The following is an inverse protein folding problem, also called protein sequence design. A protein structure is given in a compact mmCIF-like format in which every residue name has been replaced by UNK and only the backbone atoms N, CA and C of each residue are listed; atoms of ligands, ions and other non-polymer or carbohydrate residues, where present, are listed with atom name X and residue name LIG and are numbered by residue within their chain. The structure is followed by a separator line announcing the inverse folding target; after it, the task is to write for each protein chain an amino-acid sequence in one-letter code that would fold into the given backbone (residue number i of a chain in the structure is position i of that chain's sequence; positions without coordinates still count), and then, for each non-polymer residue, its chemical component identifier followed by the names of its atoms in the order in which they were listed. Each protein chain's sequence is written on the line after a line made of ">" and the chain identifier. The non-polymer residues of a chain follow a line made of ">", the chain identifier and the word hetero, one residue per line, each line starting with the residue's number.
data_IF_255576500712
#
_entry.id   IF_255576500712
#
_cell.length_a   1.000
_cell.length_b   1.000
_cell.length_c   1.000
_cell.angle_alpha   90.00
_cell.angle_beta   90.00
_cell.angle_gamma   90.00
#
_symmetry.space_group_name_H-M   'P 1'
#
loop_
_entity.id
_entity.type
_entity.pdbx_description
1 polymer ?
#
# COMPACT_ATOMS: atom_id res chain seq x y z
N UNK A 1 22.33 -21.03 15.76
CA UNK A 1 21.69 -20.16 15.53
C UNK A 1 21.21 -19.71 14.37
N UNK A 2 20.45 -20.50 13.13
CA UNK A 2 20.79 -20.23 11.46
C UNK A 2 19.89 -18.80 11.56
N UNK A 3 20.00 -17.79 11.27
CA UNK A 3 19.51 -16.62 10.64
C UNK A 3 18.13 -16.48 10.15
N UNK A 4 16.89 -16.58 10.41
CA UNK A 4 15.53 -17.20 9.95
C UNK A 4 15.30 -15.95 8.76
N UNK A 5 16.36 -14.43 8.62
CA UNK A 5 16.82 -14.11 7.22
C UNK A 5 17.44 -15.05 5.85
N UNK A 6 18.12 -16.10 6.34
CA UNK A 6 18.62 -16.72 5.22
C UNK A 6 18.04 -17.67 3.96
N UNK A 7 16.69 -17.65 4.30
CA UNK A 7 15.89 -18.55 3.37
C UNK A 7 14.36 -18.07 3.16
N UNK A 8 14.63 -16.57 3.19
CA UNK A 8 13.16 -15.88 2.82
C UNK A 8 13.13 -15.81 0.92
N UNK A 9 12.80 -16.39 0.85
CA UNK A 9 12.30 -16.34 -0.86
C UNK A 9 10.86 -15.66 -0.95
N UNK A 10 11.24 -14.80 -1.70
CA UNK A 10 9.16 -13.75 -2.18
C UNK A 10 9.15 -14.23 -3.65
N UNK A 11 8.32 -14.73 -3.81
CA UNK A 11 7.82 -14.74 -4.78
C UNK A 11 6.55 -13.64 -5.18
N UNK A 12 5.80 -12.86 -6.64
CA UNK A 12 4.85 -11.87 -6.86
C UNK A 12 4.24 -12.60 -7.55
N UNK A 13 2.90 -13.43 -7.93
CA UNK A 13 2.10 -13.11 -8.47
C UNK A 13 1.50 -12.16 -9.16
N UNK A 14 1.91 -11.65 -10.44
CA UNK A 14 1.35 -10.40 -10.60
C UNK A 14 3.31 -9.08 -10.55
N UNK A 15 3.88 -9.46 -12.09
CA UNK A 15 4.76 -8.25 -11.73
C UNK A 15 4.54 -6.86 -11.82
N UNK A 16 3.32 -6.51 -11.38
CA UNK A 16 2.62 -4.99 -11.98
C UNK A 16 3.60 -3.59 -11.03
N UNK A 17 3.39 -2.28 -11.09
CA UNK A 17 3.50 -1.67 -10.33
C UNK A 17 3.94 -1.65 -8.86
N UNK A 18 3.00 -1.98 -7.90
CA UNK A 18 2.68 -2.80 -6.87
C UNK A 18 4.25 -3.45 -6.30
N UNK A 19 3.96 -4.87 -7.07
CA UNK A 19 4.93 -5.70 -6.84
C UNK A 19 6.64 -5.32 -7.19
N UNK A 20 6.72 -4.62 -8.00
CA UNK A 20 7.90 -3.75 -8.81
C UNK A 20 8.35 -3.36 -7.65
N UNK A 21 7.39 -2.28 -6.97
CA UNK A 21 7.54 -1.23 -5.62
C UNK A 21 8.43 -2.00 -4.10
N UNK A 22 7.19 -3.04 -3.95
CA UNK A 22 7.31 -3.86 -3.00
C UNK A 22 9.06 -4.58 -3.07
N UNK A 23 9.07 -5.11 -4.10
CA UNK A 23 10.70 -6.42 -4.28
C UNK A 23 11.78 -5.12 -4.26
N UNK A 24 11.45 -3.79 -5.18
CA UNK A 24 12.81 -2.77 -4.94
C UNK A 24 12.77 -2.50 -4.07
N UNK A 25 11.93 -2.15 -2.51
CA UNK A 25 11.82 -2.12 -1.10
C UNK A 25 12.74 -3.04 -0.31
N UNK A 26 12.14 -4.47 -0.73
CA UNK A 26 12.75 -5.24 0.21
C UNK A 26 14.33 -5.53 -0.10
N UNK A 27 14.74 -5.29 -1.22
CA UNK A 27 16.19 -5.25 -1.66
C UNK A 27 16.79 -4.36 -1.13
N UNK A 28 16.29 -2.89 -1.75
CA UNK A 28 16.84 -1.98 -0.94
C UNK A 28 17.01 -1.59 0.56
N UNK A 29 16.06 -2.20 1.39
CA UNK A 29 16.47 -2.44 2.76
C UNK A 29 17.22 -3.63 3.44
N UNK A 30 17.88 -4.71 2.32
CA UNK A 30 18.78 -6.08 2.50
C UNK A 30 17.87 -6.87 2.95
N UNK A 31 16.35 -6.62 3.34
CA UNK A 31 15.63 -7.89 3.89
C UNK A 31 15.51 -9.11 2.80
N UNK A 32 16.00 -8.71 1.77
CA UNK A 32 15.63 -10.28 0.19
C UNK A 32 16.64 -10.09 -0.86
N UNK A 33 17.63 -10.81 -0.78
CA UNK A 33 18.15 -10.71 -2.05
C UNK A 33 17.38 -10.72 -3.22
N UNK A 34 17.98 -9.86 -4.32
CA UNK A 34 17.82 -10.26 -5.58
C UNK A 34 17.16 -11.45 -6.08
N UNK A 35 18.49 -12.22 -6.03
CA UNK A 35 18.07 -13.84 -6.26
C UNK A 35 17.32 -14.71 -5.66
N UNK A 36 16.45 -14.08 -4.66
CA UNK A 36 15.66 -14.98 -3.50
C UNK A 36 14.08 -13.92 -4.21
N UNK A 37 14.04 -13.40 -5.23
CA UNK A 37 12.98 -12.43 -5.89
C UNK A 37 12.48 -13.56 -6.63
N UNK A 38 11.34 -14.21 -6.96
CA UNK A 38 10.79 -14.23 -8.32
C UNK A 38 9.16 -13.16 -8.53
N UNK A 39 8.80 -13.92 -10.24
CA UNK A 39 7.48 -12.91 -10.46
C UNK A 39 7.06 -13.61 -11.78
N UNK A 40 5.64 -13.95 -11.50
CA UNK A 40 4.94 -13.99 -12.89
C UNK A 40 4.18 -13.20 -13.38
N UNK A 41 3.67 -13.21 -14.78
CA UNK A 41 3.04 -12.12 -15.09
C UNK A 41 2.10 -12.77 -16.93
N UNK A 42 1.07 -12.31 -16.77
CA UNK A 42 0.34 -12.94 -18.42
C UNK A 42 1.01 -11.77 -19.22
N UNK A 43 1.73 -10.35 -18.74
CA UNK A 43 2.00 -9.61 -19.95
C UNK A 43 3.26 -9.27 -19.69
N UNK A 44 4.51 -10.05 -21.00
CA UNK A 44 5.86 -10.32 -20.97
C UNK A 44 6.22 -8.81 -20.45
N UNK A 45 5.68 -8.07 -20.94
CA UNK A 45 6.49 -6.16 -20.66
C UNK A 45 6.40 -6.00 -19.23
N UNK A 46 5.52 -6.57 -18.78
CA UNK A 46 5.57 -6.42 -17.23
C UNK A 46 6.49 -6.93 -16.40
N UNK A 47 6.57 -8.50 -16.78
CA UNK A 47 8.29 -9.28 -16.68
C UNK A 47 9.29 -8.74 -16.70
N UNK A 48 9.69 -8.34 -18.29
CA UNK A 48 10.82 -7.48 -18.55
C UNK A 48 11.10 -6.42 -17.82
N UNK A 49 10.05 -5.10 -17.63
CA UNK A 49 10.41 -4.66 -16.68
C UNK A 49 10.47 -4.71 -15.45
N UNK A 50 9.80 -5.63 -14.43
CA UNK A 50 10.09 -6.15 -13.08
C UNK A 50 12.08 -6.63 -12.88
N UNK A 51 12.41 -7.50 -14.06
CA UNK A 51 13.41 -7.75 -13.77
C UNK A 51 14.56 -6.63 -14.22
N UNK A 52 14.22 -5.72 -14.97
CA UNK A 52 15.41 -4.13 -14.86
C UNK A 52 15.22 -4.26 -13.77
N UNK A 53 14.26 -3.53 -13.37
CA UNK A 53 13.97 -2.63 -11.77
C UNK A 53 14.84 -3.44 -10.36
N UNK A 54 14.32 -5.00 -10.40
CA UNK A 54 14.18 -5.66 -9.23
C UNK A 54 15.52 -7.01 -9.11
N UNK A 55 16.64 -7.16 -10.22
CA UNK A 55 17.37 -7.74 -10.91
C UNK A 55 16.75 -9.18 -10.49
N UNK A 56 16.01 -9.58 -9.98
CA UNK A 56 14.61 -10.89 -10.05
C UNK A 56 14.43 -11.24 -10.83
N UNK A 57 13.96 -12.73 -10.41
CA UNK A 57 13.88 -13.77 -11.55
C UNK A 57 12.57 -13.62 -11.99
N UNK A 58 12.15 -13.89 -13.58
CA UNK A 58 11.24 -14.18 -14.17
C UNK A 58 10.64 -15.28 -14.38
N UNK A 59 9.95 -16.39 -14.46
CA UNK A 59 9.03 -17.30 -14.68
C UNK A 59 7.76 -17.01 -15.16
N UNK A 60 7.39 -18.16 -16.05
CA UNK A 60 6.12 -18.13 -17.00
C UNK A 60 5.16 -18.56 -16.01
N UNK A 61 5.13 -19.46 -15.14
CA UNK A 61 3.95 -19.89 -14.59
C UNK A 61 3.65 -19.37 -12.95
N UNK A 62 2.54 -18.96 -12.58
CA UNK A 62 2.13 -19.07 -10.89
C UNK A 62 2.72 -20.25 -10.19
N UNK A 63 2.53 -21.43 -11.02
CA UNK A 63 3.14 -22.82 -10.61
C UNK A 63 4.68 -22.25 -10.21
N UNK A 64 5.66 -21.89 -10.97
CA UNK A 64 6.85 -22.20 -10.87
C UNK A 64 7.54 -21.07 -9.84
N UNK A 65 6.59 -19.35 -9.56
CA UNK A 65 6.74 -18.67 -8.16
C UNK A 65 6.22 -19.65 -7.10
N UNK A 66 5.24 -20.26 -7.07
CA UNK A 66 4.78 -21.02 -5.99
C UNK A 66 5.97 -21.78 -5.22
N UNK A 67 6.56 -22.95 -6.59
CA UNK A 67 7.31 -23.97 -6.13
C UNK A 67 8.50 -23.05 -5.23
N UNK A 68 9.29 -21.92 -5.72
CA UNK A 68 10.45 -21.00 -5.54
C UNK A 68 10.48 -20.29 -4.19
N UNK A 69 9.31 -20.21 -3.61
CA UNK A 69 9.41 -19.19 -2.87
C UNK A 69 8.59 -19.91 -1.54
N UNK A 70 8.46 -18.86 -0.35
CA UNK A 70 8.41 -19.16 1.00
C UNK A 70 6.85 -18.51 1.36
N UNK A 71 7.03 -17.30 0.75
CA UNK A 71 5.91 -15.72 1.03
C UNK A 71 5.85 -15.97 -0.29
N UNK A 72 4.61 -15.53 -0.78
CA UNK A 72 3.58 -15.46 -1.55
C UNK A 72 3.32 -14.40 -1.93
N UNK A 73 3.28 -13.23 -2.51
CA UNK A 73 2.56 -12.25 -2.66
C UNK A 73 1.34 -12.32 -4.09
N UNK A 74 0.21 -12.28 -3.55
CA UNK A 74 -0.61 -11.96 -4.71
C UNK A 74 -0.89 -10.50 -5.45
N UNK A 75 -0.55 -10.36 -6.63
CA UNK A 75 -0.16 -8.99 -6.82
C UNK A 75 -0.96 -8.53 -8.22
N UNK A 76 -2.14 -9.40 -8.41
CA UNK A 76 -3.11 -9.63 -9.96
C UNK A 76 -4.31 -8.61 -9.54
N UNK A 77 -4.90 -8.59 -10.69
CA UNK A 77 -6.29 -7.48 -10.56
C UNK A 77 -7.14 -8.31 -10.02
N UNK A 78 -8.00 -8.17 -8.83
CA UNK A 78 -9.18 -8.75 -8.63
C UNK A 78 -9.59 -9.52 -9.61
N UNK A 79 -10.05 -9.20 -10.86
CA UNK A 79 -10.59 -10.30 -11.75
C UNK A 79 -9.64 -11.57 -12.58
N UNK A 80 -8.43 -11.46 -12.15
CA UNK A 80 -7.11 -12.77 -12.38
C UNK A 80 -7.49 -13.25 -11.44
N UNK A 81 -8.46 -13.02 -10.30
CA UNK A 81 -8.08 -14.39 -8.77
C UNK A 81 -8.61 -15.71 -8.94
N UNK A 82 -9.51 -15.82 -9.86
CA UNK A 82 -10.02 -17.58 -10.13
C UNK A 82 -9.30 -17.95 -10.75
N UNK A 83 -8.32 -17.58 -11.94
CA UNK A 83 -7.04 -18.20 -12.49
C UNK A 83 -6.03 -18.47 -11.62
N UNK A 84 -5.65 -17.65 -10.82
CA UNK A 84 -4.59 -17.88 -9.68
C UNK A 84 -5.23 -18.69 -8.68
N UNK A 85 -6.39 -18.73 -8.41
CA UNK A 85 -6.94 -19.79 -7.47
C UNK A 85 -6.80 -21.59 -8.27
N UNK A 86 -7.48 -21.64 -9.34
CA UNK A 86 -7.37 -22.43 -10.44
C UNK A 86 -5.32 -23.08 -10.41
N UNK A 87 -4.68 -22.42 -10.44
CA UNK A 87 -3.11 -22.78 -10.96
C UNK A 87 -2.60 -22.80 -9.54
N UNK A 88 -3.16 -22.76 -7.70
CA UNK A 88 -2.42 -22.81 -7.48
C UNK A 88 -3.02 -23.88 -5.81
N UNK A 89 -4.00 -24.00 -6.27
CA UNK A 89 -4.77 -24.65 -4.81
C UNK A 89 -4.32 -26.42 -4.32
N UNK A 90 -3.87 -27.04 -5.69
CA UNK A 90 -3.37 -28.18 -5.59
C UNK A 90 -1.98 -28.54 -5.07
N UNK A 91 -1.08 -27.23 -5.60
CA UNK A 91 0.61 -26.72 -5.08
C UNK A 91 0.95 -26.60 -4.02
N UNK A 92 0.26 -25.86 -3.27
CA UNK A 92 0.33 -25.15 -2.40
C UNK A 92 0.95 -25.79 -0.87
N UNK A 93 2.44 -25.71 -0.35
CA UNK A 93 2.43 -26.28 0.86
C UNK A 93 2.04 -25.73 2.41
N UNK A 94 1.52 -26.27 2.77
CA UNK A 94 1.53 -25.78 4.36
C UNK A 94 1.83 -24.76 4.90
N UNK A 95 3.85 -25.06 5.27
CA UNK A 95 4.74 -23.69 5.24
C UNK A 95 4.42 -22.64 4.69
N UNK A 96 3.97 -22.47 3.48
CA UNK A 96 3.94 -21.30 2.54
C UNK A 96 2.93 -20.07 3.38
N UNK A 97 3.72 -18.80 3.41
CA UNK A 97 2.45 -17.75 3.30
C UNK A 97 1.75 -17.03 2.44
N UNK A 98 0.88 -16.48 1.85
CA UNK A 98 0.21 -15.92 0.83
C UNK A 98 0.15 -14.41 1.82
N UNK A 99 0.39 -13.78 1.31
CA UNK A 99 0.15 -12.01 1.15
C UNK A 99 -0.71 -11.62 -0.32
N UNK A 100 -2.36 -11.41 0.36
CA UNK A 100 -2.89 -10.99 -0.91
C UNK A 100 -2.67 -9.11 -1.01
N UNK A 101 -2.13 -8.78 -1.93
CA UNK A 101 -2.75 -7.24 -2.00
C UNK A 101 -3.76 -6.90 -3.04
N UNK A 102 -4.41 -8.08 -3.30
CA UNK A 102 -5.74 -7.27 -4.35
C UNK A 102 -6.79 -6.83 -3.50
N UNK A 103 -7.40 -5.72 -4.14
CA UNK A 103 -8.36 -4.76 -3.35
C UNK A 103 -9.34 -5.85 -3.52
N UNK A 104 -10.32 -5.78 -2.72
CA UNK A 104 -11.77 -5.66 -2.68
C UNK A 104 -11.78 -7.82 -2.50
N UNK A 105 -10.96 -8.32 -2.23
CA UNK A 105 -10.98 -10.29 -2.25
C UNK A 105 -10.48 -10.26 -0.36
N UNK A 106 -12.17 -10.60 0.18
CA UNK A 106 -11.67 -11.04 1.82
C UNK A 106 -10.73 -12.70 1.95
N UNK A 107 -10.76 -12.51 2.88
CA UNK A 107 -9.90 -13.69 3.62
C UNK A 107 -10.58 -14.71 3.72
N UNK A 108 -11.92 -14.50 3.33
CA UNK A 108 -13.14 -15.91 3.52
C UNK A 108 -13.06 -16.49 1.95
N UNK A 109 -12.87 -15.61 0.67
CA UNK A 109 -12.53 -15.88 -0.34
C UNK A 109 -11.63 -16.65 -0.63
N UNK A 110 -10.56 -16.16 -0.61
CA UNK A 110 -9.06 -16.48 -0.67
C UNK A 110 -8.88 -17.56 -0.04
N UNK A 111 -9.34 -18.00 1.11
CA UNK A 111 -9.24 -19.25 2.16
C UNK A 111 -10.35 -20.15 1.25
N UNK A 112 -11.47 -20.14 0.72
CA UNK A 112 -11.88 -20.68 -0.22
C UNK A 112 -11.39 -21.37 -1.61
N UNK A 113 -10.97 -19.87 -1.86
CA UNK A 113 -9.94 -20.50 -3.53
C UNK A 113 -9.03 -20.94 -3.37
N UNK A 114 -8.45 -20.80 -2.63
CA UNK A 114 -6.42 -21.54 -2.45
C UNK A 114 -6.53 -22.49 -1.23
N UNK A 115 -7.68 -22.85 -0.48
CA UNK A 115 -7.63 -23.93 0.51
C UNK A 115 -7.69 -23.57 1.85
N UNK A 116 -8.66 -24.30 2.90
CA UNK A 116 -8.89 -24.04 3.98
C UNK A 116 -7.66 -24.46 5.43
N UNK A 117 -6.54 -24.41 4.65
CA UNK A 117 -5.40 -25.02 5.65
C UNK A 117 -4.17 -23.53 4.81
N UNK A 118 -4.59 -23.21 4.35
CA UNK A 118 -3.37 -21.91 4.02
C UNK A 118 -3.34 -20.79 4.66
N UNK A 119 -1.84 -20.60 5.09
CA UNK A 119 -1.80 -19.44 5.88
C UNK A 119 -1.68 -18.07 4.86
N UNK A 120 -2.66 -16.98 5.32
CA UNK A 120 -3.29 -15.95 4.45
C UNK A 120 -3.31 -15.08 5.12
N UNK A 121 -2.69 -13.81 4.58
CA UNK A 121 -2.68 -12.17 4.86
C UNK A 121 -3.24 -11.31 3.99
N UNK A 122 -4.04 -10.57 4.43
CA UNK A 122 -4.52 -9.64 3.74
C UNK A 122 -3.86 -8.34 3.84
N UNK A 123 -3.29 -7.54 2.52
CA UNK A 123 -2.83 -6.10 2.97
C UNK A 123 -4.01 -5.19 1.91
N UNK A 124 -3.68 -4.27 2.47
CA UNK A 124 -3.96 -3.03 1.49
C UNK A 124 -3.44 -1.96 1.97
N UNK A 125 -2.01 -2.22 0.42
CA UNK A 125 -1.19 -1.17 0.48
C UNK A 125 -1.77 0.10 -0.14
N UNK A 126 -0.21 1.66 -0.30
CA UNK A 126 -0.99 2.32 -1.43
C UNK A 126 0.07 2.83 -2.31
N UNK A 127 0.36 3.00 -3.24
CA UNK A 127 0.76 3.93 -4.43
C UNK A 127 1.69 4.66 -3.69
N UNK A 128 2.32 5.48 -2.95
CA UNK A 128 3.42 5.91 -2.08
C UNK A 128 4.31 5.21 -1.75
N UNK A 129 3.73 3.58 -1.97
CA UNK A 129 5.57 2.53 -1.34
C UNK A 129 6.30 2.52 -2.69
N UNK A 130 5.86 2.91 -3.72
CA UNK A 130 6.93 3.59 -4.82
C UNK A 130 8.34 3.94 -4.27
N UNK A 131 8.35 5.37 -3.67
CA UNK A 131 9.05 6.02 -2.98
C UNK A 131 9.00 5.87 -1.45
N UNK A 132 9.01 4.56 -1.02
CA UNK A 132 9.22 4.22 0.43
C UNK A 132 8.30 5.05 1.35
N UNK A 133 7.28 5.74 1.07
CA UNK A 133 6.88 6.69 1.85
C UNK A 133 5.01 5.65 1.94
N UNK A 134 4.44 4.19 1.87
CA UNK A 134 3.32 4.10 1.89
C UNK A 134 3.10 4.21 2.74
N UNK A 135 1.85 3.87 2.80
CA UNK A 135 0.60 3.37 4.39
C UNK A 135 -0.16 2.07 3.89
N UNK A 136 0.75 1.17 4.48
CA UNK A 136 -0.30 -0.24 4.53
C UNK A 136 -0.92 -0.79 5.40
N UNK A 137 -2.31 -1.42 5.39
CA UNK A 137 -2.33 -2.28 6.80
C UNK A 137 -3.01 -3.42 6.16
N UNK A 138 -2.55 -4.41 7.28
CA UNK A 138 -2.71 -5.90 6.89
C UNK A 138 -4.08 -6.47 7.83
N UNK A 139 -4.39 -7.73 7.18
CA UNK A 139 -5.15 -8.50 8.49
C UNK A 139 -4.72 -9.94 8.38
N UNK A 140 -4.86 -11.24 9.71
CA UNK A 140 -4.59 -12.66 9.51
C UNK A 140 -5.96 -13.33 9.16
N UNK A 141 -5.59 -14.22 8.13
CA UNK A 141 -6.34 -14.86 8.40
C UNK A 141 -5.88 -16.13 9.42
N UNK A 142 -7.67 -17.06 9.23
CA UNK A 142 -7.33 -18.05 10.82
C UNK A 142 -6.23 -18.93 11.03
N UNK A 143 -5.57 -18.98 10.13
CA UNK A 143 -3.92 -20.16 10.08
C UNK A 143 -2.81 -19.22 9.74
N UNK A 144 -2.85 -17.95 9.72
CA UNK A 144 -1.58 -17.04 9.75
C UNK A 144 -1.39 -17.16 11.48
N UNK A 145 -0.15 -16.91 11.59
CA UNK A 145 0.98 -17.15 13.00
C UNK A 145 1.02 -15.78 13.08
N UNK A 146 1.15 -15.34 14.67
CA UNK A 146 1.88 -14.21 15.01
C UNK A 146 3.35 -13.89 14.21
N UNK A 147 4.40 -14.77 14.44
CA UNK A 147 5.29 -14.50 13.63
C UNK A 147 5.19 -14.48 11.85
N UNK A 148 4.42 -14.60 10.97
CA UNK A 148 4.11 -14.39 9.82
C UNK A 148 3.18 -12.53 9.60
N UNK A 149 2.38 -12.58 10.64
CA UNK A 149 2.25 -10.95 10.91
C UNK A 149 3.72 -10.26 11.00
N UNK A 150 4.70 -10.64 12.21
CA UNK A 150 5.99 -9.99 12.36
C UNK A 150 6.65 -9.76 10.59
N UNK A 151 6.59 -11.15 10.31
CA UNK A 151 7.42 -11.12 8.48
C UNK A 151 6.70 -10.03 7.84
N UNK A 152 5.25 -9.77 7.57
CA UNK A 152 4.76 -9.02 6.73
C UNK A 152 4.80 -8.05 6.94
N UNK A 153 4.63 -7.18 8.93
CA UNK A 153 4.87 -6.21 8.96
C UNK A 153 6.43 -5.52 8.83
N UNK A 154 7.19 -6.61 8.89
CA UNK A 154 9.17 -5.72 8.39
C UNK A 154 9.24 -6.04 6.87
N UNK A 155 8.17 -6.67 6.20
CA UNK A 155 8.58 -6.62 4.91
C UNK A 155 8.00 -4.80 4.24
N UNK A 156 6.44 -4.83 4.96
CA UNK A 156 5.92 -3.86 4.47
C UNK A 156 6.76 -2.50 5.12
N UNK A 157 7.29 -2.49 6.39
CA UNK A 157 8.11 -1.35 6.90
C UNK A 157 9.06 -1.03 6.15
N UNK A 158 9.53 -1.60 5.11
CA UNK A 158 10.66 -1.47 4.09
C UNK A 158 10.14 -0.40 2.84
N UNK A 159 8.72 -0.53 3.08
CA UNK A 159 8.09 0.71 1.79
C UNK A 159 7.64 1.59 2.49
N UNK A 160 7.07 2.04 3.77
CA UNK A 160 6.38 2.71 4.80
C UNK A 160 5.98 2.30 5.87
N UNK A 161 4.63 3.14 6.37
CA UNK A 161 4.06 2.76 7.99
C UNK A 161 3.62 1.11 7.32
N UNK A 162 3.45 0.40 8.40
CA UNK A 162 2.62 -1.19 8.17
C UNK A 162 1.98 -1.16 9.29
N UNK A 163 0.37 -1.16 9.78
CA UNK A 163 -0.39 -1.74 10.49
C UNK A 163 -0.70 -3.17 10.29
N UNK A 164 -0.83 -3.72 11.78
CA UNK A 164 -1.69 -4.86 11.78
C UNK A 164 -3.55 -4.35 11.98
N UNK A 165 -4.42 -4.39 11.48
CA UNK A 165 -5.61 -4.19 11.74
C UNK A 165 -6.64 -5.54 11.62
N UNK A 166 -8.04 -5.34 12.65
CA UNK A 166 -9.14 -6.51 12.23
C UNK A 166 -9.62 -6.26 10.79
N UNK A 167 -9.74 -7.28 9.71
CA UNK A 167 -10.17 -7.47 9.13
C UNK A 167 -11.08 -6.49 8.59
N UNK A 168 -11.89 -6.64 9.20
CA UNK A 168 -13.59 -5.43 8.90
C UNK A 168 -13.11 -3.65 8.45
N UNK A 169 -11.78 -3.14 9.07
CA UNK A 169 -11.12 -2.28 9.07
C UNK A 169 -10.54 -2.36 7.74
N UNK A 170 -10.40 -2.83 6.89
CA UNK A 170 -9.42 -2.44 5.59
C UNK A 170 -9.83 -2.11 4.50
N UNK A 171 -11.61 -1.82 4.54
CA UNK A 171 -12.11 -1.30 3.29
C UNK A 171 -12.08 0.35 3.76
N UNK A 172 -12.30 0.99 5.33
CA UNK A 172 -12.12 2.01 5.70
C UNK A 172 -10.55 2.29 5.23
N UNK A 173 -9.65 1.46 5.50
CA UNK A 173 -8.29 1.66 5.10
C UNK A 173 -8.01 2.03 3.72
N UNK A 174 -9.02 1.14 2.48
CA UNK A 174 -8.87 1.49 1.38
C UNK A 174 -9.54 2.92 0.54
N UNK A 175 -10.56 3.31 1.82
CA UNK A 175 -10.89 5.07 1.71
C UNK A 175 -10.05 5.87 1.88
N UNK A 176 -9.50 5.52 3.38
CA UNK A 176 -8.33 6.49 3.62
C UNK A 176 -7.32 6.70 3.06
N UNK A 177 -6.28 5.68 3.19
CA UNK A 177 -5.03 5.35 2.24
C UNK A 177 -5.06 5.08 0.83
N UNK A 178 -6.06 3.89 0.99
CA UNK A 178 -5.47 3.22 -0.13
C UNK A 178 -6.28 4.25 -1.40
N UNK A 179 -7.32 4.96 -1.63
CA UNK A 179 -7.62 6.09 -2.26
C UNK A 179 -6.78 7.79 -1.83
N UNK A 180 -6.49 7.51 -0.84
CA UNK A 180 -5.88 9.10 0.02
C UNK A 180 -4.52 9.43 -1.00
N UNK A 181 -3.95 8.91 -1.65
CA UNK A 181 -2.98 9.57 -2.92
C UNK A 181 -3.36 10.11 -3.79
N UNK A 182 -4.46 10.08 -4.31
CA UNK A 182 -5.72 11.10 -5.34
C UNK A 182 -6.09 12.20 -4.93
N UNK A 183 -6.64 11.97 -3.66
CA UNK A 183 -6.72 13.46 -2.81
C UNK A 183 -5.69 14.60 -2.44
N UNK A 184 -4.59 13.75 -1.50
CA UNK A 184 -3.61 14.61 -1.87
C UNK A 184 -2.85 14.97 -2.85
N UNK A 185 -3.12 14.79 -4.32
CA UNK A 185 -2.63 15.44 -5.33
C UNK A 185 -3.55 16.58 -5.37
N UNK A 186 -5.21 16.28 -5.34
CA UNK A 186 -5.55 17.12 -5.91
C UNK A 186 -5.63 18.34 -4.75
N UNK A 187 -5.01 17.67 -3.58
CA UNK A 187 -4.61 19.22 -2.79
C UNK A 187 -3.46 19.89 -3.26
N UNK A 188 -2.28 19.10 -3.20
CA UNK A 188 -1.17 19.65 -4.13
C UNK A 188 -1.63 20.62 -5.27
N UNK A 189 -2.30 20.25 -6.15
CA UNK A 189 -2.78 20.88 -7.25
C UNK A 189 -3.47 22.35 -6.70
N UNK A 190 -4.95 22.05 -5.89
CA UNK A 190 -5.35 23.15 -5.20
C UNK A 190 -4.59 24.63 -5.01
N UNK A 191 -3.80 23.78 -3.73
CA UNK A 191 -2.52 24.98 -3.04
C UNK A 191 -1.75 25.46 -4.72
N UNK A 192 -0.97 24.68 -5.32
CA UNK A 192 -0.30 25.13 -6.53
C UNK A 192 -0.89 26.52 -7.25
N UNK A 193 -2.50 25.83 -7.24
CA UNK A 193 -3.32 26.94 -8.19
C UNK A 193 -3.55 28.39 -7.83
N UNK A 194 -3.46 28.23 -6.29
CA UNK A 194 -3.38 29.01 -5.39
C UNK A 194 -2.46 30.22 -5.46
N UNK A 195 -0.88 29.77 -5.36
CA UNK A 195 -0.24 30.23 -5.27
C UNK A 195 -0.11 31.20 -6.59
N UNK A 196 -0.31 30.08 -7.75
CA UNK A 196 -0.07 31.01 -9.10
C UNK A 196 -1.15 32.29 -9.31
N UNK A 197 -2.38 31.82 -8.87
CA UNK A 197 -3.31 33.32 -8.48
C UNK A 197 -2.66 34.24 -7.74
N UNK A 198 -1.57 34.14 -6.78
CA UNK A 198 -0.97 35.00 -6.41
C UNK A 198 0.49 35.91 -6.76
N UNK A 199 0.80 35.19 -8.04
CA UNK A 199 1.98 35.47 -8.75
C UNK A 199 3.24 34.49 -8.74
N UNK A 200 2.97 33.44 -7.92
CA UNK A 200 3.98 32.84 -8.21
C UNK A 200 3.93 31.64 -9.31
N UNK A 201 5.36 31.57 -10.33
CA UNK A 201 5.42 30.72 -11.12
C UNK A 201 5.23 28.85 -10.98
N UNK A 202 4.57 28.59 -11.68
CA UNK A 202 3.96 27.28 -11.88
C UNK A 202 4.75 26.24 -11.00
N UNK A 203 5.83 25.83 -11.43
CA UNK A 203 7.04 24.81 -11.35
C UNK A 203 7.35 25.57 -9.53
N UNK A 204 7.46 26.71 -8.98
CA UNK A 204 7.98 26.73 -7.68
C UNK A 204 6.62 26.68 -7.12
N UNK A 205 5.28 27.55 -7.63
CA UNK A 205 3.65 26.64 -6.42
C UNK A 205 3.70 25.22 -6.41
N UNK A 206 4.05 24.43 -7.15
CA UNK A 206 3.90 23.20 -7.37
C UNK A 206 4.97 22.33 -6.21
N UNK A 207 6.32 23.16 -5.79
CA UNK A 207 7.34 21.79 -5.51
C UNK A 207 6.81 22.70 -3.84
N UNK A 208 6.40 23.86 -3.71
CA UNK A 208 6.52 24.72 -2.12
C UNK A 208 5.16 23.78 -1.83
N UNK A 209 3.90 23.60 -2.39
CA UNK A 209 2.80 22.94 -1.77
C UNK A 209 3.01 21.62 -1.80
N UNK A 210 3.62 20.39 -2.69
CA UNK A 210 4.08 19.14 -2.26
C UNK A 210 5.25 19.32 -0.95
N UNK A 211 6.00 19.83 -0.77
CA UNK A 211 6.86 19.76 0.28
C UNK A 211 5.99 20.61 1.43
N UNK A 212 5.32 21.64 1.71
CA UNK A 212 3.66 21.91 2.58
C UNK A 212 3.61 20.71 3.33
N UNK A 213 2.72 19.82 2.24
CA UNK A 213 2.34 18.86 2.73
C UNK A 213 3.15 17.75 3.39
N UNK A 214 4.29 17.73 2.48
CA UNK A 214 4.65 16.57 3.09
C UNK A 214 5.38 16.60 4.82
N UNK A 215 6.13 18.14 5.01
CA UNK A 215 6.27 18.63 5.88
C UNK A 215 5.35 18.22 7.27
N UNK A 216 4.22 19.07 6.53
CA UNK A 216 3.02 19.12 8.02
C UNK A 216 2.77 17.26 8.13
N UNK A 217 2.61 16.50 7.48
CA UNK A 217 1.97 14.80 7.86
C UNK A 217 3.39 14.67 8.52
N UNK A 218 5.16 14.61 8.42
CA UNK A 218 6.24 14.64 8.72
C UNK A 218 6.01 14.79 10.35
N UNK A 219 5.73 16.13 10.53
CA UNK A 219 5.06 16.56 11.55
C UNK A 219 4.55 16.03 12.54
N UNK A 220 3.18 15.52 12.32
CA UNK A 220 2.30 15.12 12.77
C UNK A 220 3.22 13.22 13.27
N UNK A 221 3.69 12.73 12.37
CA UNK A 221 4.41 11.45 12.21
C UNK A 221 5.08 11.26 13.42
N UNK A 222 6.24 12.18 13.25
CA UNK A 222 7.57 12.71 14.09
C UNK A 222 7.13 13.10 15.30
N UNK A 223 6.14 13.81 15.87
CA UNK A 223 6.38 14.21 17.16
C UNK A 223 5.09 13.26 17.69
N UNK A 224 4.19 12.91 17.14
CA UNK A 224 2.92 12.78 17.74
C UNK A 224 1.53 13.26 17.90
N UNK A 225 1.65 14.77 18.11
CA UNK A 225 0.72 15.65 18.39
C UNK A 225 -0.38 16.00 17.33
N UNK A 226 -1.33 15.97 18.29
CA UNK A 226 -2.62 16.44 17.77
C UNK A 226 -2.70 17.51 16.69
N UNK A 227 -2.89 16.76 15.42
CA UNK A 227 -2.84 17.62 14.38
C UNK A 227 -3.59 19.54 14.60
N UNK A 228 -4.67 19.48 15.71
CA UNK A 228 -5.04 20.69 16.31
C UNK A 228 -4.21 21.54 16.52
N UNK A 229 -3.14 20.95 16.98
CA UNK A 229 -2.25 22.05 18.08
C UNK A 229 -1.34 21.95 17.45
N UNK A 230 -0.78 21.22 16.47
CA UNK A 230 0.27 21.72 15.42
C UNK A 230 -0.48 23.15 14.42
N UNK A 231 -1.65 22.82 14.30
CA UNK A 231 -2.21 23.94 13.36
C UNK A 231 -2.16 25.28 14.32
N UNK A 232 -1.91 24.95 15.58
CA UNK A 232 -2.44 26.34 16.86
C UNK A 232 -1.10 26.79 16.48
N UNK A 233 -0.27 25.99 16.53
CA UNK A 233 0.95 26.43 16.84
C UNK A 233 1.73 27.51 15.61
N UNK A 234 1.04 27.19 14.51
CA UNK A 234 1.48 27.90 13.58
C UNK A 234 0.20 29.12 12.99
N UNK A 235 -0.68 29.48 14.22
CA UNK A 235 -1.23 30.23 13.83
C UNK A 235 -1.45 31.62 15.04
N UNK A 236 -0.55 33.01 14.63
CA UNK A 236 -0.82 33.64 15.37
C UNK A 236 -2.22 34.80 15.32
N UNK A 237 -2.38 35.59 16.30
CA UNK A 237 -3.72 36.66 16.41
C UNK A 237 -3.39 37.44 15.02
N UNK A 238 -4.65 37.49 13.95
CA UNK A 238 -4.53 38.53 13.11
C UNK A 238 -3.88 37.92 12.06
N UNK A 239 -3.17 37.20 12.16
CA UNK A 239 -2.25 36.56 10.93
C UNK A 239 -2.44 36.05 9.62
N UNK A 240 -1.59 35.84 8.97
CA UNK A 240 -2.38 35.50 7.17
C UNK A 240 -2.71 34.25 7.45
N UNK A 241 -2.04 32.99 8.30
CA UNK A 241 -2.87 31.59 8.46
C UNK A 241 -4.22 31.74 9.05
N UNK A 242 -4.51 32.19 9.93
CA UNK A 242 -5.78 32.46 10.74
C UNK A 242 -6.85 33.35 9.10
N UNK A 243 -6.23 33.71 8.70
CA UNK A 243 -7.04 34.53 7.52
C UNK A 243 -7.57 32.95 6.35
N UNK A 244 -6.63 32.33 5.95
CA UNK A 244 -6.49 31.84 5.28
C UNK A 244 -7.53 29.87 5.93
N UNK A 245 -7.00 29.89 7.32
CA UNK A 245 -8.28 28.58 8.05
C UNK A 245 -9.37 29.31 7.67
N UNK A 246 -9.72 30.46 7.90
CA UNK A 246 -10.96 31.18 7.61
C UNK A 246 -11.70 30.63 6.33
N UNK A 247 -10.96 30.70 5.51
CA UNK A 247 -11.77 30.40 3.84
C UNK A 247 -12.19 28.97 3.99
N UNK A 248 -10.96 28.40 4.48
CA UNK A 248 -11.15 27.01 4.26
C UNK A 248 -12.31 25.88 5.19
N UNK A 249 -12.60 26.57 6.17
CA UNK A 249 -14.06 26.26 6.83
C UNK A 249 -14.64 26.90 6.42
N UNK A 250 -14.82 27.73 5.81
CA UNK A 250 -15.86 28.30 4.90
C UNK A 250 -16.32 27.94 4.02
N UNK A 251 -15.17 26.95 3.23
CA UNK A 251 -15.73 26.57 2.72
C UNK A 251 -15.91 24.94 2.36
N UNK A 252 -15.57 24.35 3.75
CA UNK A 252 -16.40 23.36 4.47
C UNK A 252 -15.19 21.95 4.21
N UNK A 253 -14.03 22.03 4.06
CA UNK A 253 -12.99 21.75 3.85
C UNK A 253 -13.18 20.34 4.34
N UNK A 254 -13.29 20.55 5.62
CA UNK A 254 -13.24 18.77 6.78
C UNK A 254 -14.76 18.32 6.33
N UNK A 255 -15.82 18.72 6.37
CA UNK A 255 -16.82 17.85 5.83
C UNK A 255 -16.81 17.00 4.58
N UNK A 256 -15.95 17.82 3.69
CA UNK A 256 -15.77 17.40 1.47
C UNK A 256 -14.87 16.02 1.84
N UNK A 257 -14.19 16.00 3.19
CA UNK A 257 -12.58 15.34 2.97
C UNK A 257 -13.01 14.11 3.96
N UNK A 258 -14.15 14.16 4.46
CA UNK A 258 -14.83 13.25 5.76
C UNK A 258 -15.83 12.37 4.94
N UNK A 259 -16.62 13.08 3.71
CA UNK A 259 -17.02 12.25 2.84
C UNK A 259 -16.60 11.44 1.65
N UNK A 260 -15.66 12.22 1.31
CA UNK A 260 -14.84 11.69 0.16
C UNK A 260 -13.65 9.88 0.88
N UNK A 261 -13.88 9.80 2.28
CA UNK A 261 -13.02 8.37 3.07
C UNK A 261 -14.33 8.16 2.88
N UNK A 262 -15.32 8.01 3.27
CA UNK A 262 -16.55 7.86 3.10
C UNK A 262 -17.29 7.19 2.02
N UNK A 263 -17.48 8.29 1.31
CA UNK A 263 -18.07 7.48 -0.37
C UNK A 263 -16.58 6.34 -0.80
N UNK A 264 -15.78 6.44 -0.86
CA UNK A 264 -14.74 5.44 -0.91
C UNK A 264 -14.09 4.31 -0.44
N UNK A 265 -14.55 4.12 1.16
CA UNK A 265 -15.26 2.95 1.80
C UNK A 265 -16.17 2.22 1.46
N UNK A 266 -17.58 3.06 1.78
CA UNK A 266 -18.97 2.48 1.13
C UNK A 266 -18.74 1.14 -0.57
N UNK A 267 -17.97 2.22 -1.45
CA UNK A 267 -17.58 1.70 -2.51
C UNK A 267 -16.35 0.52 -2.76
N UNK A 268 -15.76 0.68 -1.46
CA UNK A 268 -15.04 -0.74 -1.41
C UNK A 268 -15.62 -1.83 -1.00
N UNK A 269 -16.54 -1.70 0.11
CA UNK A 269 -17.77 -2.70 0.31
C UNK A 269 -18.61 -3.38 -0.60
N UNK A 270 -19.08 -2.56 -1.47
CA UNK A 270 -19.92 -3.21 -2.50
C UNK A 270 -18.67 -3.70 -3.52
N UNK A 271 -17.62 -3.74 -3.92
CA UNK A 271 -16.49 -4.33 -4.53
C UNK A 271 -16.55 -5.60 -3.71
N UNK A 272 -16.39 -5.37 -2.72
CA UNK A 272 -15.87 -7.12 -1.79
C UNK A 272 -17.31 -7.89 -1.82
N UNK A 273 -18.73 -7.31 -1.50
CA UNK A 273 -19.57 -8.35 -1.70
C UNK A 273 -19.62 -8.63 -3.51
N UNK A 274 -19.42 -8.56 -4.24
CA UNK A 274 -19.41 -8.74 -5.65
C UNK A 274 -18.65 -10.29 -6.10
#
# INVERSE_FOLDING_TARGET
>A
MTDPAADLRVGFIGAGQMATALAKGFIAATTVTPEAIVACDVVPAAGAKFVEQTRGRFVSTSREVARDSSVIFLAVKPQQMDQVFADLRDILRPEQLIVSIAAGIPLKTLAAGLGPQVRLIRVMPNTPCLVGCGASAFSRGLNATPEDAALVQRLLSNVGLALEVPEKLLDAVTGLSGSGPAYVYQIIEALSDGGVRMGLPREIATKLAAQTLLGGAQMVLSTGQHPGSLKDAVTSPGGTTIAGLHELERGGLRGILMDAVEAATVRAQELGAL
#
